data_IF_313835039289
#
_entry.id   IF_313835039289
#
_cell.length_a   1.000
_cell.length_b   1.000
_cell.length_c   1.000
_cell.angle_alpha   90.00
_cell.angle_beta   90.00
_cell.angle_gamma   90.00
#
_symmetry.space_group_name_H-M   'P 1'
#
loop_
_entity.id
_entity.type
_entity.pdbx_description
1 polymer ?
#
# COMPACT_ATOMS: atom_id res chain seq x y z
N UNK A 1 12.31 11.00 18.66
CA UNK A 1 11.94 10.27 17.93
C UNK A 1 11.12 8.89 17.63
N UNK A 2 9.82 9.08 18.46
CA UNK A 2 9.11 7.30 19.01
C UNK A 2 8.67 6.47 17.79
N UNK A 3 9.54 5.61 17.76
CA UNK A 3 9.00 4.24 17.07
C UNK A 3 7.73 3.65 17.39
N UNK A 4 6.79 3.93 16.72
CA UNK A 4 5.32 3.43 17.68
C UNK A 4 5.79 2.02 17.64
N UNK A 5 5.59 1.58 18.55
CA UNK A 5 5.61 -0.12 18.52
C UNK A 5 4.00 -0.54 18.40
N UNK A 6 3.70 -0.72 16.92
CA UNK A 6 2.81 -1.58 16.25
C UNK A 6 2.64 -2.92 16.94
N UNK A 7 1.41 -2.94 17.96
CA UNK A 7 1.52 -4.66 18.21
C UNK A 7 1.81 -5.51 17.26
N UNK A 8 2.50 -6.66 16.98
CA UNK A 8 2.58 -7.16 16.54
C UNK A 8 1.82 -8.18 15.81
N UNK A 9 0.31 -8.77 16.81
CA UNK A 9 -0.51 -9.52 16.80
C UNK A 9 -1.85 -9.32 15.72
N UNK A 10 -1.57 -7.66 14.99
CA UNK A 10 -2.78 -7.20 13.99
C UNK A 10 -2.75 -7.78 12.60
N UNK A 11 -0.92 -8.65 12.86
CA UNK A 11 -0.60 -9.09 11.54
C UNK A 11 -1.25 -9.94 10.88
N UNK A 12 -2.55 -10.38 10.41
CA UNK A 12 -2.41 -11.51 9.27
C UNK A 12 -3.63 -10.94 8.44
N UNK A 13 -3.91 -9.57 7.79
CA UNK A 13 -4.83 -9.33 6.75
C UNK A 13 -3.89 -8.53 5.55
N UNK A 14 -3.80 -9.33 4.99
CA UNK A 14 -3.52 -8.46 3.67
C UNK A 14 -4.25 -8.06 2.16
N UNK A 15 -4.10 -6.78 1.62
CA UNK A 15 -4.97 -6.90 0.69
C UNK A 15 -4.07 -6.63 -0.42
N UNK A 16 -4.79 -6.46 -1.63
CA UNK A 16 -4.22 -6.80 -2.71
C UNK A 16 -4.39 -5.20 -3.20
N UNK A 17 -3.40 -4.20 -3.55
CA UNK A 17 -3.48 -2.98 -4.42
C UNK A 17 -3.20 -2.93 -5.54
N UNK A 18 -3.71 -2.77 -6.30
CA UNK A 18 -3.93 -2.85 -8.24
C UNK A 18 -3.48 -1.38 -8.29
N UNK A 19 -2.64 -1.11 -9.45
CA UNK A 19 -2.41 -0.05 -10.07
C UNK A 19 -3.26 0.20 -11.21
N UNK A 20 -4.42 0.81 -11.37
CA UNK A 20 -5.04 1.02 -12.44
C UNK A 20 -4.53 2.39 -13.23
N UNK A 21 -3.63 3.78 -12.94
CA UNK A 21 -3.26 4.62 -13.50
C UNK A 21 -2.39 3.96 -14.67
N UNK A 22 -2.10 4.96 -15.52
CA UNK A 22 -0.79 5.18 -16.46
C UNK A 22 1.01 5.18 -16.25
N UNK A 23 0.53 5.53 -14.46
CA UNK A 23 1.29 5.94 -13.81
C UNK A 23 2.04 4.88 -13.35
N UNK A 24 3.61 4.54 -13.19
CA UNK A 24 4.65 3.74 -12.43
C UNK A 24 4.88 4.53 -10.93
N UNK A 25 4.35 3.21 -9.87
CA UNK A 25 4.03 3.78 -8.81
C UNK A 25 4.93 3.32 -7.62
N UNK A 26 5.98 4.07 -7.01
CA UNK A 26 7.12 3.62 -6.11
C UNK A 26 6.39 3.46 -4.94
N UNK A 27 6.22 2.18 -4.26
CA UNK A 27 5.45 2.57 -2.56
C UNK A 27 6.66 2.44 -1.49
N UNK A 28 6.40 2.83 -0.87
CA UNK A 28 7.33 3.30 0.76
C UNK A 28 6.67 1.95 1.67
N UNK A 29 7.03 0.69 1.73
CA UNK A 29 6.18 -0.03 2.35
C UNK A 29 7.46 -0.36 3.73
N UNK A 30 6.78 -0.96 4.86
CA UNK A 30 7.65 -1.03 6.17
C UNK A 30 8.63 -1.73 6.08
N UNK A 31 8.71 -2.74 4.77
CA UNK A 31 9.51 -4.01 4.30
C UNK A 31 10.31 -3.71 3.45
N UNK A 32 10.12 -2.63 2.79
CA UNK A 32 11.56 -1.69 1.90
C UNK A 32 10.22 -0.95 0.83
N UNK A 33 11.09 -0.77 -0.28
CA UNK A 33 10.38 0.08 -1.24
C UNK A 33 9.91 -0.76 -2.69
N UNK A 34 8.83 -0.46 -3.37
CA UNK A 34 8.54 -1.71 -4.01
C UNK A 34 7.82 -0.85 -5.48
N UNK A 35 8.04 -1.48 -6.71
CA UNK A 35 7.29 -1.21 -7.53
C UNK A 35 6.09 -1.66 -8.11
N UNK A 36 4.84 -0.25 -8.16
CA UNK A 36 3.76 -0.80 -8.58
C UNK A 36 3.42 -0.92 -10.05
N UNK A 37 3.53 -1.45 -11.08
CA UNK A 37 3.64 -1.15 -12.78
C UNK A 37 2.07 -1.05 -13.01
N UNK A 38 1.91 -0.30 -13.90
CA UNK A 38 0.69 -0.50 -14.36
C UNK A 38 0.26 -1.57 -14.40
N UNK A 39 -1.03 -1.83 -14.25
CA UNK A 39 -2.11 -2.78 -14.58
C UNK A 39 -1.63 -4.09 -13.51
N UNK A 40 -0.50 -4.19 -12.58
CA UNK A 40 -0.19 -4.92 -11.62
C UNK A 40 -0.58 -4.56 -10.24
N UNK A 41 -0.67 -5.66 -9.61
CA UNK A 41 -1.41 -5.86 -8.33
C UNK A 41 -0.40 -6.79 -7.07
N UNK A 42 0.29 -5.78 -6.13
CA UNK A 42 0.60 -5.80 -5.31
C UNK A 42 0.48 -6.56 -3.92
N UNK A 43 0.61 -7.42 -3.06
CA UNK A 43 0.21 -7.70 -1.73
C UNK A 43 0.58 -7.23 -0.75
N UNK A 44 -0.26 -6.25 -0.25
CA UNK A 44 0.42 -5.40 1.06
C UNK A 44 -0.32 -6.09 2.74
N UNK A 45 0.23 -5.14 3.59
CA UNK A 45 -0.30 -5.16 4.56
C UNK A 45 -1.63 -4.26 4.75
N UNK A 46 -2.74 -4.64 5.37
CA UNK A 46 -3.81 -4.16 5.60
C UNK A 46 -3.72 -2.56 6.04
N UNK A 47 -2.50 -2.18 6.78
CA UNK A 47 -2.63 -1.09 7.85
C UNK A 47 -1.62 -0.11 6.63
N UNK A 48 -0.84 -1.04 5.90
CA UNK A 48 -0.21 -0.04 4.98
C UNK A 48 -1.44 0.83 4.26
N UNK A 49 -2.55 0.48 4.27
CA UNK A 49 -4.22 1.88 3.62
C UNK A 49 -4.25 2.99 4.21
N UNK A 50 -3.07 3.00 5.94
CA UNK A 50 -3.13 4.28 6.43
C UNK A 50 -2.25 4.75 6.38
N UNK A 51 -0.71 4.62 5.20
CA UNK A 51 -0.29 5.86 4.99
C UNK A 51 -0.86 6.84 4.22
N UNK A 52 -0.12 7.81 4.38
CA UNK A 52 -0.90 9.06 3.78
C UNK A 52 -0.08 8.88 2.03
N UNK A 53 0.86 8.29 1.56
CA UNK A 53 1.40 8.79 -0.33
C UNK A 53 0.12 7.45 -0.25
N UNK A 54 -0.23 6.18 0.21
CA UNK A 54 -0.94 5.49 -0.43
C UNK A 54 -2.51 5.59 -0.19
N UNK A 55 -2.80 6.50 0.73
CA UNK A 55 -4.19 7.16 0.87
C UNK A 55 -4.29 7.81 -0.58
N UNK A 56 -3.18 9.12 -1.03
CA UNK A 56 -3.14 10.15 -1.69
C UNK A 56 -3.54 9.22 -2.83
N UNK A 57 -2.91 7.77 -3.40
CA UNK A 57 -3.23 7.89 -4.54
C UNK A 57 -4.32 6.53 -4.60
N UNK A 58 -5.54 6.60 -3.63
CA UNK A 58 -6.52 5.90 -3.30
C UNK A 58 -7.30 7.07 -3.80
N UNK A 59 -7.15 8.37 -3.29
CA UNK A 59 -7.92 9.85 -3.52
C UNK A 59 -7.90 9.95 -5.14
N UNK A 60 -6.67 9.89 -5.73
CA UNK A 60 -6.67 10.08 -6.91
C UNK A 60 -6.82 8.90 -7.72
N UNK A 61 -7.81 7.66 -7.36
CA UNK A 61 -7.90 6.82 -8.10
C UNK A 61 -6.68 6.28 -9.16
N UNK A 62 -5.45 6.31 -8.31
CA UNK A 62 -4.75 5.85 -9.10
C UNK A 62 -4.63 4.18 -8.63
N UNK A 63 -5.27 3.67 -7.58
CA UNK A 63 -5.19 2.27 -6.75
C UNK A 63 -6.13 2.43 -6.75
N UNK A 64 -6.36 0.63 -6.48
CA UNK A 64 -7.73 0.30 -5.90
C UNK A 64 -7.58 -0.97 -5.23
N UNK A 65 -8.05 -1.21 -4.25
CA UNK A 65 -8.10 -2.25 -3.28
C UNK A 65 -8.75 -3.96 -3.52
N UNK A 66 -8.33 -4.37 -3.86
CA UNK A 66 -9.08 -6.08 -3.89
C UNK A 66 -9.09 -6.74 -3.16
N UNK A 67 -10.48 -7.33 -2.48
CA UNK A 67 -10.09 -8.45 -1.31
C UNK A 67 -10.10 -9.60 -1.86
#
# INVERSE_FOLDING_TARGET
>A
MSALKRPYWKIRQYVRLRNVSEHNILLHLPTGEQRLDRGRALLIPQYALDDPEIRSYLDKQWVTVEK
#
